data_IF_330048852666
#
_entry.id   IF_330048852666
#
_cell.length_a   1.000
_cell.length_b   1.000
_cell.length_c   1.000
_cell.angle_alpha   90.00
_cell.angle_beta   90.00
_cell.angle_gamma   90.00
#
_symmetry.space_group_name_H-M   'P 1'
#
loop_
_entity.id
_entity.type
_entity.pdbx_description
1 polymer ?
#
# COMPACT_ATOMS: atom_id res chain seq x y z
N UNK A 1 -18.53 -8.57 -7.15
CA UNK A 1 -16.95 -8.19 -8.22
C UNK A 1 -16.05 -8.34 -7.26
N UNK A 2 -14.92 -9.17 -8.45
CA UNK A 2 -13.56 -9.68 -7.92
C UNK A 2 -12.97 -8.63 -7.09
N UNK A 3 -13.22 -8.43 -5.94
CA UNK A 3 -12.30 -6.54 -5.70
C UNK A 3 -11.02 -6.90 -5.07
N UNK A 4 -10.19 -6.81 -6.16
CA UNK A 4 -8.43 -6.90 -5.68
C UNK A 4 -8.79 -5.41 -5.23
N UNK A 5 -8.71 -5.18 -4.34
CA UNK A 5 -8.32 -3.92 -3.09
C UNK A 5 -7.62 -3.18 -3.85
N UNK A 6 -8.21 -2.34 -4.68
CA UNK A 6 -7.55 -1.47 -5.59
C UNK A 6 -6.16 -0.58 -4.71
N UNK A 7 -6.77 -0.06 -3.59
CA UNK A 7 -6.29 0.71 -2.41
C UNK A 7 -4.43 -0.35 -2.53
N UNK A 8 -4.21 -1.52 -1.97
CA UNK A 8 -3.95 -2.05 -1.71
C UNK A 8 -2.48 -2.10 -2.84
N UNK A 9 -2.95 -2.62 -3.87
CA UNK A 9 -2.22 -2.46 -5.31
C UNK A 9 -1.64 -1.09 -6.14
N UNK A 10 -2.45 -0.21 -5.35
CA UNK A 10 -2.12 1.04 -5.31
C UNK A 10 -1.34 1.35 -4.65
N UNK A 11 -0.85 1.26 -3.61
CA UNK A 11 0.02 1.30 -2.59
C UNK A 11 1.23 0.73 -2.43
N UNK A 12 0.95 -0.46 -2.75
CA UNK A 12 2.49 -1.42 -3.20
C UNK A 12 3.01 -0.75 -4.75
N UNK A 13 2.30 0.03 -5.93
CA UNK A 13 2.97 0.49 -6.63
C UNK A 13 3.13 2.15 -6.33
N UNK A 14 2.99 2.38 -5.50
CA UNK A 14 3.99 3.83 -4.69
C UNK A 14 5.17 2.82 -3.87
N UNK A 15 5.02 2.40 -2.93
CA UNK A 15 6.07 1.73 -2.42
C UNK A 15 7.24 0.87 -3.26
N UNK A 16 6.89 0.16 -4.24
CA UNK A 16 7.68 0.03 -5.21
C UNK A 16 8.45 1.04 -6.15
N UNK A 17 7.81 2.14 -6.57
CA UNK A 17 8.15 3.39 -6.83
C UNK A 17 9.19 4.42 -5.71
N UNK A 18 9.28 3.69 -4.95
CA UNK A 18 10.17 5.15 -3.85
C UNK A 18 11.07 3.94 -3.74
N UNK A 19 11.30 2.50 -3.64
CA UNK A 19 12.19 1.55 -3.52
C UNK A 19 13.24 1.35 -4.73
N UNK A 20 12.18 1.96 -6.31
CA UNK A 20 12.83 1.89 -7.07
C UNK A 20 13.95 3.44 -7.24
N UNK A 21 13.48 4.29 -6.72
CA UNK A 21 14.01 5.47 -6.75
C UNK A 21 15.40 5.49 -5.90
N UNK A 22 15.07 4.87 -4.33
CA UNK A 22 15.69 4.36 -3.33
C UNK A 22 17.04 3.69 -4.05
N UNK A 23 16.65 2.43 -4.73
CA UNK A 23 17.89 1.88 -5.25
C UNK A 23 18.49 3.13 -6.16
N UNK A 24 18.14 3.93 -6.96
CA UNK A 24 18.83 4.88 -8.49
C UNK A 24 19.98 5.61 -7.15
N UNK A 25 19.08 6.05 -5.78
CA UNK A 25 20.00 6.81 -5.29
C UNK A 25 21.20 6.43 -4.53
N UNK A 26 21.05 4.88 -4.20
CA UNK A 26 22.10 4.42 -4.25
C UNK A 26 23.68 4.29 -5.10
N UNK A 27 23.41 3.86 -5.81
CA UNK A 27 23.91 3.81 -7.86
C UNK A 27 24.17 5.70 -8.03
N UNK A 28 23.72 6.06 -7.68
CA UNK A 28 24.26 8.10 -8.13
C UNK A 28 24.43 8.81 -7.28
N UNK A 29 25.03 9.49 -6.69
CA UNK A 29 25.65 10.74 -5.59
C UNK A 29 24.23 12.21 -5.82
N UNK A 30 24.11 11.84 -7.32
CA UNK A 30 22.75 12.79 -7.60
C UNK A 30 21.75 12.83 -6.74
N UNK A 31 20.98 11.75 -7.49
CA UNK A 31 19.89 11.29 -7.16
C UNK A 31 19.85 10.89 -5.34
N UNK A 32 21.47 10.83 -4.65
CA UNK A 32 20.92 11.07 -3.54
C UNK A 32 20.51 12.34 -2.57
N UNK A 33 20.67 13.16 -3.37
CA UNK A 33 19.99 14.70 -3.22
C UNK A 33 18.47 14.23 -2.50
N UNK A 34 17.55 13.47 -3.63
CA UNK A 34 16.35 13.27 -2.91
C UNK A 34 15.86 12.04 -2.31
N UNK A 35 16.97 11.01 -1.59
CA UNK A 35 16.80 10.33 -0.77
C UNK A 35 15.46 10.51 0.21
N UNK A 36 15.28 11.51 0.82
CA UNK A 36 14.66 12.29 1.90
C UNK A 36 13.18 11.98 0.76
N UNK A 37 12.95 12.06 -0.52
CA UNK A 37 11.96 12.36 -1.11
C UNK A 37 11.27 10.34 -1.21
N UNK A 38 12.62 9.57 -1.25
CA UNK A 38 12.70 8.15 -1.39
C UNK A 38 11.41 7.41 -0.10
N UNK A 39 12.15 7.82 0.55
CA UNK A 39 11.27 7.21 2.31
C UNK A 39 10.09 7.91 2.59
N UNK A 40 9.89 9.22 1.75
CA UNK A 40 8.39 9.65 2.27
C UNK A 40 7.42 8.96 1.19
N UNK A 41 7.81 8.59 -0.20
CA UNK A 41 6.86 8.05 -0.99
C UNK A 41 6.76 6.37 -0.46
N UNK A 42 7.80 5.79 0.00
CA UNK A 42 7.45 4.54 0.30
C UNK A 42 6.63 4.65 2.10
N UNK A 43 6.61 5.80 2.41
CA UNK A 43 5.64 5.81 4.00
C UNK A 43 4.68 5.67 3.29
N UNK A 44 4.61 6.55 2.43
CA UNK A 44 3.00 6.74 1.83
C UNK A 44 2.25 5.59 0.99
N UNK A 45 3.08 4.86 0.39
CA UNK A 45 3.05 3.41 0.09
C UNK A 45 2.46 2.39 1.08
N UNK A 46 3.46 2.40 2.17
CA UNK A 46 2.79 1.67 3.12
C UNK A 46 1.89 2.08 4.07
N UNK A 47 1.32 3.38 4.14
CA UNK A 47 0.14 3.69 4.89
C UNK A 47 -1.08 3.23 3.61
N UNK A 48 -1.03 3.58 2.95
CA UNK A 48 -1.94 3.06 1.55
C UNK A 48 -2.27 1.38 1.53
N UNK A 49 -1.13 1.06 1.58
CA UNK A 49 -1.33 -0.44 1.77
C UNK A 49 -2.46 -0.91 3.45
N UNK A 50 -1.69 -0.22 4.21
CA UNK A 50 -2.55 -0.59 5.26
C UNK A 50 -3.67 0.01 5.88
N UNK A 51 -4.04 0.97 4.91
CA UNK A 51 -5.84 1.67 4.55
C UNK A 51 -6.55 0.31 3.95
N UNK A 52 -5.74 0.18 2.57
CA UNK A 52 -6.72 -0.99 1.96
C UNK A 52 -6.65 -2.45 2.53
N UNK A 53 -5.81 -3.04 3.53
CA UNK A 53 -5.32 -4.21 4.32
C UNK A 53 -6.67 -3.80 5.53
N UNK A 54 -6.62 -2.99 6.51
CA UNK A 54 -7.99 -2.72 7.34
C UNK A 54 -9.18 -2.29 6.35
N UNK A 55 -9.70 -1.72 5.28
CA UNK A 55 -10.76 -1.91 5.10
C UNK A 55 -10.94 -3.50 4.41
N UNK A 56 -10.08 -4.41 4.14
CA UNK A 56 -10.45 -5.25 3.67
C UNK A 56 -10.72 -6.14 5.06
N UNK A 57 -10.17 -5.79 5.71
CA UNK A 57 -10.48 -6.53 7.46
C UNK A 57 -12.09 -6.48 7.92
N UNK A 58 -11.83 -5.40 7.62
CA UNK A 58 -13.82 -4.95 8.20
C UNK A 58 -14.90 -5.60 7.62
N UNK A 59 -14.30 -5.32 6.16
CA UNK A 59 -15.47 -6.07 5.21
C UNK A 59 -15.77 -7.82 5.38
N UNK A 60 -14.81 -8.07 5.96
CA UNK A 60 -14.41 -9.60 5.82
C UNK A 60 -15.19 -9.93 7.12
N UNK A 61 -15.15 -9.07 8.08
CA UNK A 61 -15.92 -9.26 9.74
C UNK A 61 -17.61 -9.14 9.63
N UNK A 62 -18.19 -8.12 8.71
CA UNK A 62 -19.13 -7.90 8.10
C UNK A 62 -19.96 -8.91 7.45
N UNK A 63 -19.33 -9.41 6.42
CA UNK A 63 -19.81 -10.05 5.80
C UNK A 63 -20.30 -11.50 6.41
N UNK A 64 -19.58 -11.97 7.55
CA UNK A 64 -20.18 -13.06 8.40
C UNK A 64 -20.84 -13.15 9.01
N UNK A 65 -21.51 -11.62 9.60
CA UNK A 65 -22.54 -11.77 10.46
C UNK A 65 -23.50 -11.32 9.97
N UNK A 66 -23.87 -11.00 8.64
CA UNK A 66 -24.83 -11.77 7.90
C UNK A 66 -25.52 -12.53 7.51
N UNK A 67 -24.87 -13.75 7.62
CA UNK A 67 -25.37 -15.30 7.15
C UNK A 67 -25.84 -16.13 8.58
N UNK A 68 -25.39 -15.25 9.18
CA UNK A 68 -25.78 -16.16 10.75
C UNK A 68 -27.54 -15.67 11.02
N UNK A 69 -28.07 -14.63 10.57
CA UNK A 69 -29.63 -14.11 10.81
C UNK A 69 -30.47 -14.87 10.26
N UNK A 70 -30.37 -16.09 8.74
CA UNK A 70 -30.77 -16.54 8.32
C UNK A 70 -30.57 -18.15 8.19
N UNK A 71 -30.87 -18.43 10.01
CA UNK A 71 -31.42 -19.57 9.75
C UNK A 71 -32.37 -19.90 10.92
#
# INVERSE_FOLDING_TARGET
MLGFNSEIAAGLSVFILGLLFFIAGLLNSVWATIFIVDYIIMAIGLATIGIGVWTAMYEKKHSLHSTEHHH
#
